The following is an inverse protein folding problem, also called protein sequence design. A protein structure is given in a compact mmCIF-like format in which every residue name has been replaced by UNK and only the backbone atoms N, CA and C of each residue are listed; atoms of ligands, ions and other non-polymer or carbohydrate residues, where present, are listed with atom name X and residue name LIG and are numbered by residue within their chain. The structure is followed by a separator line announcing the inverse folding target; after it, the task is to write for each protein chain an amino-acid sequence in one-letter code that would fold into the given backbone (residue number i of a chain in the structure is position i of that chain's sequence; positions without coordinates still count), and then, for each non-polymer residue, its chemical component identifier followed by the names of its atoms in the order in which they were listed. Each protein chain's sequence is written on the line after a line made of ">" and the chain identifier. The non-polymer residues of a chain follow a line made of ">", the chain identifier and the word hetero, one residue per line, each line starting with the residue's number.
data_IF_786027228724
#
_entry.id   IF_786027228724
#
_cell.length_a   1.000
_cell.length_b   1.000
_cell.length_c   1.000
_cell.angle_alpha   90.00
_cell.angle_beta   90.00
_cell.angle_gamma   90.00
#
_symmetry.space_group_name_H-M   'P 1'
#
loop_
_entity.id
_entity.type
_entity.pdbx_description
1 polymer ?
#
# COMPACT_ATOMS: atom_id res chain seq x y z
N UNK A 1 -5.98 12.98 -10.76
CA UNK A 1 -4.87 14.07 -11.51
C UNK A 1 -3.66 13.52 -11.42
N UNK A 2 -3.41 13.00 -12.49
CA UNK A 2 -2.08 12.33 -12.80
C UNK A 2 -0.51 13.70 -13.07
N UNK A 3 -0.71 14.41 -14.05
CA UNK A 3 -0.25 15.77 -14.08
C UNK A 3 -0.75 16.36 -14.87
N UNK A 4 -0.04 17.56 -14.16
CA UNK A 4 -0.49 19.37 -14.97
C UNK A 4 0.45 20.20 -15.48
N UNK A 5 0.68 20.32 -16.16
CA UNK A 5 1.61 21.38 -17.28
C UNK A 5 1.64 22.51 -17.39
N UNK A 6 1.96 23.46 -17.32
CA UNK A 6 1.67 24.78 -18.28
C UNK A 6 2.25 24.73 -19.63
N UNK A 7 1.58 24.27 -20.45
CA UNK A 7 2.49 24.65 -21.93
C UNK A 7 2.29 25.56 -22.81
N UNK A 8 2.73 26.10 -24.15
CA UNK A 8 2.84 27.38 -24.69
C UNK A 8 2.44 26.91 -26.33
N UNK A 9 1.35 26.98 -26.69
CA UNK A 9 0.87 26.63 -27.83
C UNK A 9 1.64 27.21 -29.10
N UNK A 10 1.72 26.57 -30.34
CA UNK A 10 2.42 27.36 -31.40
C UNK A 10 1.80 28.81 -31.69
N UNK A 11 0.67 29.51 -31.07
CA UNK A 11 0.61 30.87 -31.62
C UNK A 11 0.58 31.50 -30.28
N UNK A 12 1.68 31.23 -29.40
CA UNK A 12 1.83 31.99 -27.79
C UNK A 12 1.14 31.58 -26.85
N UNK A 13 -0.11 30.87 -27.25
CA UNK A 13 -1.28 31.17 -25.82
C UNK A 13 -0.15 29.87 -25.09
N UNK A 14 -0.68 30.04 -23.84
CA UNK A 14 -0.84 29.65 -22.87
C UNK A 14 -1.62 28.61 -22.60
N UNK A 15 -1.46 27.21 -22.52
CA UNK A 15 -2.79 26.38 -21.74
C UNK A 15 -1.95 25.66 -20.46
N UNK A 16 -2.70 24.36 -20.40
CA UNK A 16 -2.66 23.30 -19.15
C UNK A 16 -2.95 22.57 -19.91
N UNK A 17 -1.86 21.41 -19.83
CA UNK A 17 -1.42 20.08 -20.13
C UNK A 17 -1.81 19.08 -19.17
N UNK A 18 -3.32 18.55 -19.06
CA UNK A 18 -3.40 17.46 -17.91
C UNK A 18 -3.66 16.52 -18.27
N UNK A 19 -3.21 15.37 -17.45
CA UNK A 19 -3.53 13.50 -17.50
C UNK A 19 -4.32 13.39 -16.40
N UNK A 20 -5.55 13.20 -16.37
CA UNK A 20 -5.96 12.65 -16.03
C UNK A 20 -6.82 11.09 -16.05
N UNK A 21 -7.06 10.67 -14.72
CA UNK A 21 -6.99 9.20 -14.52
C UNK A 21 -8.37 9.23 -13.80
N UNK A 22 -9.21 7.60 -13.73
CA UNK A 22 -9.94 7.06 -12.99
C UNK A 22 -9.39 5.62 -12.39
N UNK A 23 -10.02 4.74 -12.23
CA UNK A 23 -9.87 3.55 -12.23
C UNK A 23 -10.32 2.35 -13.75
N UNK A 24 -10.67 3.73 -14.36
CA UNK A 24 -10.92 2.77 -15.92
C UNK A 24 -10.25 2.92 -17.08
N UNK A 25 -9.19 4.51 -16.52
CA UNK A 25 -8.19 4.11 -17.65
C UNK A 25 -7.82 6.35 -17.40
N UNK A 26 -7.10 6.49 -18.06
CA UNK A 26 -6.33 7.67 -18.43
C UNK A 26 -7.02 8.42 -19.74
N UNK A 27 -6.80 10.01 -19.22
CA UNK A 27 -6.89 10.74 -20.79
C UNK A 27 -6.36 11.63 -20.35
N UNK A 28 -5.61 12.61 -21.61
CA UNK A 28 -4.94 13.36 -21.71
C UNK A 28 -6.20 14.53 -22.18
N UNK A 29 -6.47 15.74 -21.21
CA UNK A 29 -7.07 17.47 -21.15
C UNK A 29 -6.25 18.40 -21.44
N UNK A 30 -7.08 19.43 -22.42
CA UNK A 30 -6.61 20.74 -22.38
C UNK A 30 -7.52 22.07 -21.83
N UNK A 31 -6.51 22.89 -20.81
CA UNK A 31 -7.33 23.56 -20.64
C UNK A 31 -6.73 24.95 -21.55
N UNK A 32 -7.72 25.58 -21.93
CA UNK A 32 -7.52 26.61 -23.36
C UNK A 32 -7.34 28.09 -22.52
N UNK A 33 -7.37 28.03 -20.75
CA UNK A 33 -7.53 28.89 -20.24
C UNK A 33 -5.59 28.74 -19.17
N UNK A 34 -5.49 29.85 -20.08
CA UNK A 34 -3.64 30.12 -19.43
C UNK A 34 -3.56 30.86 -17.79
N UNK A 35 -4.61 31.15 -17.86
CA UNK A 35 -4.62 32.15 -16.61
C UNK A 35 -4.58 31.07 -15.05
N UNK A 36 -5.72 30.24 -15.71
CA UNK A 36 -5.98 28.94 -14.24
C UNK A 36 -4.69 28.27 -13.77
N UNK A 37 -4.56 28.26 -12.38
CA UNK A 37 -3.89 27.82 -11.57
C UNK A 37 -3.61 26.40 -12.03
N UNK A 38 -2.51 25.50 -12.31
CA UNK A 38 -2.30 24.10 -12.53
C UNK A 38 -2.75 23.50 -11.48
N UNK A 39 -3.73 22.55 -11.46
CA UNK A 39 -4.07 22.13 -9.90
C UNK A 39 -2.77 21.10 -9.87
N UNK A 40 -3.13 20.76 -8.51
CA UNK A 40 -2.08 19.96 -8.00
C UNK A 40 -2.26 18.04 -8.37
N UNK A 41 -1.28 17.98 -8.79
CA UNK A 41 -0.73 15.94 -8.84
C UNK A 41 -1.47 15.60 -7.70
N UNK A 42 -1.73 14.60 -7.94
CA UNK A 42 -2.74 13.51 -6.90
C UNK A 42 -3.86 14.19 -6.63
N UNK A 43 -4.69 15.39 -6.78
CA UNK A 43 -5.53 15.92 -6.24
C UNK A 43 -6.75 15.55 -6.94
N UNK A 44 -7.98 15.19 -6.24
CA UNK A 44 -9.20 15.49 -6.78
C UNK A 44 -9.79 16.34 -7.68
N UNK A 45 -10.39 16.05 -9.05
CA UNK A 45 -10.35 17.50 -9.58
C UNK A 45 -11.87 17.09 -10.11
N UNK A 46 -12.75 17.94 -10.09
CA UNK A 46 -14.45 17.88 -10.99
C UNK A 46 -14.12 18.51 -12.33
N UNK A 47 -14.03 18.26 -13.52
CA UNK A 47 -14.06 18.31 -14.54
C UNK A 47 -15.49 18.98 -15.63
N UNK A 48 -15.56 19.64 -16.13
CA UNK A 48 -16.81 19.54 -17.62
C UNK A 48 -15.85 19.51 -18.66
N UNK A 49 -16.43 19.27 -19.99
CA UNK A 49 -15.12 19.39 -21.25
C UNK A 49 -16.08 18.54 -22.19
N UNK A 50 -15.69 18.44 -23.37
CA UNK A 50 -15.87 17.32 -24.63
C UNK A 50 -14.89 16.78 -24.89
N UNK A 51 -15.55 15.35 -25.43
CA UNK A 51 -14.53 14.80 -26.02
C UNK A 51 -14.10 15.10 -27.51
N UNK A 52 -12.86 14.92 -27.71
CA UNK A 52 -12.37 14.90 -29.50
C UNK A 52 -11.30 14.03 -29.53
N UNK A 53 -11.22 13.37 -30.61
CA UNK A 53 -10.28 12.90 -31.67
C UNK A 53 -9.26 13.45 -31.99
N UNK A 54 -8.03 13.86 -31.69
CA UNK A 54 -6.87 14.39 -32.07
C UNK A 54 -5.64 13.47 -32.46
N UNK A 55 -4.65 13.28 -33.21
CA UNK A 55 -4.04 12.12 -34.07
C UNK A 55 -4.18 10.99 -33.33
N UNK A 56 -5.66 10.52 -33.82
CA UNK A 56 -5.93 9.27 -33.28
C UNK A 56 -6.29 8.58 -31.58
N UNK A 57 -6.15 9.60 -31.01
CA UNK A 57 -6.27 9.73 -29.35
C UNK A 57 -7.42 10.28 -28.86
N UNK A 58 -8.20 9.61 -28.60
CA UNK A 58 -9.16 10.69 -27.59
C UNK A 58 -8.48 11.71 -26.33
N UNK A 59 -8.81 12.69 -26.65
CA UNK A 59 -8.30 13.62 -25.59
C UNK A 59 -9.51 14.58 -25.23
N UNK A 60 -9.70 15.00 -23.96
CA UNK A 60 -11.03 15.69 -23.33
C UNK A 60 -11.04 17.35 -23.59
N UNK A 61 -10.98 18.15 -24.16
CA UNK A 61 -11.26 19.55 -24.17
C UNK A 61 -12.12 20.28 -22.93
N UNK A 62 -11.23 20.89 -21.84
CA UNK A 62 -11.90 21.46 -20.85
C UNK A 62 -12.40 22.54 -20.97
N UNK A 63 -13.57 22.46 -20.18
CA UNK A 63 -14.57 23.91 -20.34
C UNK A 63 -14.28 24.20 -18.52
N UNK A 64 -14.82 23.61 -17.96
CA UNK A 64 -14.36 23.85 -16.48
C UNK A 64 -13.55 23.07 -15.87
N UNK A 65 -13.03 23.42 -14.74
CA UNK A 65 -11.97 22.80 -13.98
C UNK A 65 -11.54 23.37 -12.29
N UNK A 66 -12.18 22.40 -11.22
CA UNK A 66 -11.56 22.75 -10.14
C UNK A 66 -11.53 21.69 -9.37
N UNK A 67 -11.33 21.96 -7.68
CA UNK A 67 -11.25 21.04 -7.14
C UNK A 67 -12.47 20.28 -6.68
N UNK A 68 -12.30 19.03 -6.69
CA UNK A 68 -13.94 18.39 -5.66
C UNK A 68 -13.65 18.74 -4.40
N UNK A 69 -14.86 19.05 -4.06
CA UNK A 69 -15.57 20.01 -3.01
C UNK A 69 -16.17 18.65 -2.52
N UNK A 70 -16.15 18.68 -0.68
CA UNK A 70 -17.37 18.19 -0.17
C UNK A 70 -18.15 17.27 -0.59
N UNK A 71 -18.99 18.66 -0.88
CA UNK A 71 -20.18 18.36 -1.47
C UNK A 71 -20.30 17.66 -2.69
N UNK A 72 -19.36 17.21 -3.30
CA UNK A 72 -19.27 16.48 -4.94
C UNK A 72 -19.61 14.76 -4.09
N UNK A 73 -19.45 14.54 -3.05
CA UNK A 73 -19.46 12.95 -2.71
C UNK A 73 -18.31 12.15 -3.14
N UNK A 74 -17.11 12.60 -3.85
CA UNK A 74 -16.53 11.85 -4.95
C UNK A 74 -16.28 9.94 -4.08
N UNK A 75 -16.92 9.10 -4.45
CA UNK A 75 -16.08 7.72 -4.41
C UNK A 75 -14.79 7.07 -4.81
N UNK A 76 -13.71 7.08 -3.41
CA UNK A 76 -12.26 6.91 -4.04
C UNK A 76 -12.24 5.56 -4.75
N UNK A 77 -12.96 4.98 -4.39
CA UNK A 77 -13.01 3.52 -5.33
C UNK A 77 -13.20 3.92 -6.84
N UNK A 78 -13.88 4.44 -7.42
CA UNK A 78 -13.90 5.19 -8.83
C UNK A 78 -12.82 5.44 -9.29
N UNK A 79 -11.73 5.84 -8.98
CA UNK A 79 -10.57 6.98 -9.06
C UNK A 79 -9.28 6.20 -8.89
N UNK A 80 -9.11 5.10 -7.96
CA UNK A 80 -8.10 4.59 -7.85
C UNK A 80 -8.65 2.98 -6.97
N UNK A 81 -7.43 2.03 -7.54
CA UNK A 81 -7.82 0.95 -7.01
C UNK A 81 -7.73 1.42 -5.68
N UNK A 82 -8.62 0.16 -4.15
CA UNK A 82 -8.59 0.64 -3.12
C UNK A 82 -8.71 -1.01 -2.78
N UNK A 83 -8.31 -1.26 -1.13
CA UNK A 83 -8.37 -2.00 -0.51
C UNK A 83 -9.37 -2.84 -0.31
N UNK A 84 -9.76 -4.06 -0.43
CA UNK A 84 -11.72 -4.47 -0.54
C UNK A 84 -12.32 -4.24 1.20
N UNK A 85 -11.44 -4.13 2.01
CA UNK A 85 -11.87 -3.50 3.27
C UNK A 85 -11.48 -2.13 3.56
N UNK A 86 -12.72 -1.14 4.61
CA UNK A 86 -12.19 -0.20 4.63
C UNK A 86 -11.35 0.20 5.70
N UNK A 87 -10.26 1.44 5.26
CA UNK A 87 -9.28 1.96 6.14
C UNK A 87 -9.50 1.70 8.07
N UNK A 88 -10.73 2.42 8.39
CA UNK A 88 -11.61 1.83 9.88
C UNK A 88 -11.46 0.61 10.47
N UNK A 89 -11.89 -0.41 9.48
CA UNK A 89 -12.35 -1.82 9.75
C UNK A 89 -11.02 -2.35 9.83
N UNK A 90 -9.97 -2.11 8.87
CA UNK A 90 -8.67 -2.47 8.89
C UNK A 90 -7.93 -2.11 10.89
N UNK A 91 -7.95 -1.32 10.93
CA UNK A 91 -6.92 -0.07 11.46
C UNK A 91 -7.91 -0.75 12.95
N UNK A 92 -8.88 -0.81 12.97
CA UNK A 92 -9.89 -1.96 14.75
C UNK A 92 -9.29 -3.11 14.48
N UNK A 93 -9.40 -3.64 13.43
CA UNK A 93 -8.82 -5.35 13.53
C UNK A 93 -6.72 -5.18 14.15
N UNK A 94 -6.36 -4.15 14.09
CA UNK A 94 -5.14 -3.94 14.05
C UNK A 94 -5.15 -3.62 15.67
N UNK A 95 -5.99 -2.48 16.57
CA UNK A 95 -6.20 -2.21 17.89
C UNK A 95 -6.53 -3.47 18.38
N UNK A 96 -7.55 -4.30 18.05
CA UNK A 96 -8.21 -5.04 19.24
C UNK A 96 -6.88 -6.08 19.12
N UNK A 97 -6.07 -6.21 17.79
CA UNK A 97 -4.71 -7.21 18.25
C UNK A 97 -3.76 -7.28 19.32
N UNK A 98 -3.74 -5.48 19.11
CA UNK A 98 -3.00 -4.49 20.42
C UNK A 98 -3.24 -4.90 21.49
N UNK A 99 -4.66 -4.97 21.79
CA UNK A 99 -5.31 -5.06 22.80
C UNK A 99 -4.90 -6.14 23.50
N UNK A 100 -5.24 -7.27 22.68
CA UNK A 100 -4.93 -8.66 22.94
C UNK A 100 -3.64 -9.43 23.57
N UNK A 101 -2.51 -8.19 22.93
CA UNK A 101 -0.98 -8.44 23.68
C UNK A 101 -0.98 -8.71 25.15
N UNK A 102 -0.34 -9.93 25.61
CA UNK A 102 -0.28 -9.86 27.39
C UNK A 102 0.87 -9.12 28.11
N UNK A 103 2.37 -8.85 27.26
CA UNK A 103 3.34 -8.08 27.47
C UNK A 103 2.70 -6.86 26.97
N UNK A 104 3.17 -5.95 28.46
CA UNK A 104 2.81 -4.68 28.81
C UNK A 104 3.77 -3.77 27.69
N UNK A 105 5.26 -4.23 27.92
CA UNK A 105 6.12 -3.09 26.73
C UNK A 105 5.67 -2.96 25.48
N UNK A 106 5.88 -4.20 24.59
CA UNK A 106 5.52 -4.82 23.52
C UNK A 106 4.00 -3.97 23.19
N UNK A 107 2.85 -4.16 24.04
CA UNK A 107 1.50 -3.47 23.64
C UNK A 107 1.99 -2.41 23.39
N UNK A 108 2.24 -1.36 24.48
CA UNK A 108 2.66 0.18 24.56
C UNK A 108 3.80 0.37 23.17
N UNK A 109 4.86 -0.36 22.89
CA UNK A 109 5.67 0.15 21.76
C UNK A 109 4.64 -0.23 20.96
N UNK A 110 4.25 -0.62 20.41
CA UNK A 110 3.13 -1.30 18.91
C UNK A 110 2.35 -0.35 19.35
N UNK A 111 1.32 -0.23 20.25
CA UNK A 111 0.24 1.00 20.15
C UNK A 111 0.82 2.43 19.54
N UNK A 112 1.77 3.05 20.22
CA UNK A 112 2.31 4.38 19.91
C UNK A 112 3.21 4.33 18.56
N UNK A 113 3.47 3.40 18.12
CA UNK A 113 3.64 3.52 16.76
C UNK A 113 3.19 3.45 16.07
N UNK A 114 2.19 1.96 15.64
CA UNK A 114 0.59 2.55 15.00
C UNK A 114 0.13 4.11 15.07
N UNK A 115 -0.11 4.74 16.40
CA UNK A 115 -0.35 5.63 16.26
C UNK A 115 0.29 6.92 15.71
N UNK A 116 1.44 6.97 15.39
CA UNK A 116 2.16 8.12 14.94
C UNK A 116 2.24 8.19 13.53
N UNK A 117 1.79 6.58 12.89
CA UNK A 117 1.97 6.05 11.73
C UNK A 117 0.31 6.19 10.94
N UNK A 118 -0.69 6.03 12.10
CA UNK A 118 -2.27 5.83 11.27
C UNK A 118 -2.68 6.94 10.12
N UNK A 119 -2.64 8.22 10.55
CA UNK A 119 -2.58 9.18 9.55
C UNK A 119 -2.32 8.50 8.00
N UNK A 120 -1.08 7.78 8.25
CA UNK A 120 -0.81 7.60 6.61
C UNK A 120 -0.92 6.03 6.65
N UNK A 121 -1.02 5.75 7.53
CA UNK A 121 -1.53 3.77 7.22
C UNK A 121 -2.89 4.01 6.41
N UNK A 122 -3.83 5.35 6.42
CA UNK A 122 -5.30 5.23 6.18
C UNK A 122 -5.55 5.27 4.64
N UNK A 123 -3.87 5.55 3.68
CA UNK A 123 -3.83 5.74 2.01
C UNK A 123 -3.18 4.84 1.57
N UNK A 124 -1.98 4.86 2.35
CA UNK A 124 -0.48 4.14 1.89
C UNK A 124 -0.80 2.96 1.33
N UNK A 125 -0.17 2.42 0.10
CA UNK A 125 0.00 1.44 -0.59
C UNK A 125 1.34 0.53 -0.01
N UNK A 126 1.09 -0.80 -0.13
CA UNK A 126 2.37 -1.42 0.74
C UNK A 126 3.54 -1.69 -0.06
N UNK A 127 3.03 -1.73 -1.51
CA UNK A 127 4.44 -1.22 -2.54
C UNK A 127 3.87 -0.20 -3.85
N UNK A 128 5.31 0.19 -4.29
CA UNK A 128 4.71 0.92 -5.75
C UNK A 128 4.02 0.29 -6.98
N UNK A 129 4.59 -0.94 -6.58
CA UNK A 129 3.32 -1.96 -8.62
C UNK A 129 3.52 -3.11 -8.60
N UNK A 130 3.47 -3.92 -7.29
CA UNK A 130 3.49 -5.30 -7.58
C UNK A 130 2.02 -5.48 -6.62
N UNK A 131 2.41 -6.16 -5.17
CA UNK A 131 1.45 -6.60 -4.63
C UNK A 131 1.11 -5.32 -3.57
N UNK A 132 -0.06 -5.31 -3.27
CA UNK A 132 -1.14 -4.69 -2.50
C UNK A 132 -0.70 -2.94 -2.92
N UNK A 133 -0.42 -2.93 -4.32
CA UNK A 133 -0.14 -1.28 -4.65
C UNK A 133 -1.46 -0.49 -4.84
N UNK A 134 -2.06 -0.24 -3.98
CA UNK A 134 -3.51 0.22 -4.02
C UNK A 134 -3.98 1.24 -2.80
N UNK A 135 -5.00 2.01 -2.83
CA UNK A 135 -5.07 2.61 -1.92
C UNK A 135 -5.67 2.20 -0.08
N UNK A 136 -4.70 2.15 0.80
CA UNK A 136 -4.59 1.56 1.94
C UNK A 136 -4.07 0.09 1.57
N UNK A 137 -3.40 -0.30 0.82
CA UNK A 137 -3.04 -1.32 0.62
C UNK A 137 -2.21 -1.88 1.50
N UNK A 138 -1.07 -1.03 2.36
CA UNK A 138 -0.24 -1.38 3.38
C UNK A 138 -1.47 -1.78 4.87
N UNK A 139 -2.55 -1.15 4.98
CA UNK A 139 -3.78 -1.87 5.91
C UNK A 139 -3.78 -3.34 5.69
N UNK A 140 -4.54 -3.48 4.58
CA UNK A 140 -4.46 -4.51 3.51
C UNK A 140 -3.97 -5.57 3.61
N UNK A 141 -2.47 -5.49 3.49
CA UNK A 141 -1.10 -6.81 3.89
C UNK A 141 -1.13 -6.64 5.14
N UNK A 142 -1.22 -5.97 5.79
CA UNK A 142 -1.21 -6.10 7.68
C UNK A 142 -2.22 -7.17 8.00
N UNK A 143 -2.76 -6.84 7.68
CA UNK A 143 -4.26 -7.38 8.18
C UNK A 143 -4.61 -8.86 7.34
N UNK A 144 -4.21 -9.04 6.44
CA UNK A 144 -3.91 -10.27 5.90
C UNK A 144 -2.92 -11.37 6.68
N UNK A 145 -1.63 -10.56 6.39
CA UNK A 145 -0.87 -11.53 7.50
C UNK A 145 -1.26 -11.72 8.94
N UNK A 146 -1.87 -10.38 10.08
CA UNK A 146 -2.33 -10.78 11.19
C UNK A 146 -3.11 -11.76 10.77
N UNK A 147 -4.26 -12.18 9.92
CA UNK A 147 -4.89 -13.38 10.00
C UNK A 147 -4.33 -14.87 9.76
N UNK A 148 -3.44 -14.44 8.79
CA UNK A 148 -2.49 -16.07 8.63
C UNK A 148 -1.78 -16.65 9.97
N UNK A 149 -1.08 -15.10 10.80
CA UNK A 149 -0.50 -15.57 11.96
C UNK A 149 -0.93 -16.20 13.20
N UNK A 150 -2.34 -15.17 13.22
CA UNK A 150 -3.19 -16.26 13.55
C UNK A 150 -3.92 -17.58 13.72
N UNK A 151 -3.65 -18.02 12.64
CA UNK A 151 -4.19 -19.25 12.12
C UNK A 151 -2.55 -20.34 12.28
N UNK A 152 -1.41 -19.29 11.85
CA UNK A 152 0.19 -20.12 12.70
C UNK A 152 0.00 -20.50 13.49
N UNK A 153 -0.41 -19.66 14.52
CA UNK A 153 -0.45 -19.54 16.01
C UNK A 153 -1.19 -21.09 16.72
N UNK A 154 -2.58 -21.04 15.93
CA UNK A 154 -3.47 -22.19 16.76
C UNK A 154 -2.74 -23.33 16.45
N UNK A 155 -2.12 -23.55 15.05
CA UNK A 155 -0.57 -24.67 14.71
C UNK A 155 0.27 -25.15 15.92
N UNK A 156 1.10 -23.79 16.08
CA UNK A 156 2.39 -23.89 16.54
C UNK A 156 1.87 -22.95 18.44
N UNK A 157 1.16 -22.94 19.22
CA UNK A 157 0.98 -22.44 19.97
C UNK A 157 1.78 -22.47 21.54
N UNK A 158 2.95 -22.81 21.01
CA UNK A 158 4.27 -22.46 21.90
C UNK A 158 5.24 -21.09 21.39
N UNK A 159 5.02 -20.73 20.41
CA UNK A 159 5.37 -19.24 19.35
C UNK A 159 4.73 -18.25 20.29
N UNK A 160 5.70 -17.31 20.80
CA UNK A 160 5.06 -16.02 21.68
C UNK A 160 4.14 -15.48 20.90
N UNK A 161 3.00 -15.21 20.21
CA UNK A 161 2.17 -14.41 20.31
C UNK A 161 1.98 -13.04 20.39
N UNK A 162 2.69 -12.35 21.25
CA UNK A 162 2.64 -10.92 21.14
C UNK A 162 3.87 -10.64 20.30
N UNK A 163 5.40 -11.25 20.50
CA UNK A 163 6.00 -10.82 19.42
C UNK A 163 5.65 -10.91 17.73
N UNK A 164 5.19 -12.03 17.58
CA UNK A 164 4.30 -12.56 16.55
C UNK A 164 3.86 -11.75 16.14
N UNK A 165 2.73 -11.24 16.60
CA UNK A 165 1.51 -9.73 16.19
C UNK A 165 1.71 -8.93 16.34
N UNK A 166 2.94 -8.48 17.13
CA UNK A 166 3.68 -7.09 17.08
C UNK A 166 4.85 -6.77 16.03
N UNK A 167 5.37 -7.83 15.63
CA UNK A 167 6.30 -7.93 14.62
C UNK A 167 5.32 -7.91 13.06
N UNK A 168 4.32 -8.41 13.05
CA UNK A 168 3.46 -8.29 11.74
C UNK A 168 2.83 -6.94 11.49
N UNK A 169 2.62 -6.22 12.66
CA UNK A 169 1.79 -5.21 12.52
C UNK A 169 2.96 -3.41 12.36
N UNK A 170 4.03 -4.11 12.77
CA UNK A 170 5.56 -2.74 12.72
C UNK A 170 6.50 -3.31 11.63
N UNK A 171 6.41 -4.58 10.88
CA UNK A 171 7.80 -4.68 10.14
C UNK A 171 7.72 -3.37 8.82
N UNK A 172 6.79 -3.05 8.36
CA UNK A 172 6.59 -2.65 7.15
C UNK A 172 5.61 -0.86 7.50
N UNK A 173 5.30 -0.38 8.93
CA UNK A 173 5.25 0.95 9.21
C UNK A 173 6.17 1.95 8.48
N UNK A 174 7.37 1.93 8.48
CA UNK A 174 8.33 3.13 8.17
C UNK A 174 8.33 3.01 5.73
N UNK A 175 7.70 2.08 5.22
CA UNK A 175 7.32 1.90 4.06
C UNK A 175 6.77 3.48 3.62
N UNK A 176 5.43 4.22 4.47
CA UNK A 176 5.30 5.60 4.74
C UNK A 176 5.85 6.70 4.68
N UNK A 177 7.13 6.53 5.74
CA UNK A 177 8.34 7.57 5.17
C UNK A 177 9.55 6.99 3.78
N UNK A 178 9.74 5.47 3.59
CA UNK A 178 10.24 5.21 3.05
C UNK A 178 9.92 5.86 1.03
N UNK A 179 8.42 5.87 1.03
CA UNK A 179 7.76 6.24 -0.34
C UNK A 179 7.47 7.30 -0.18
N UNK A 180 6.87 8.27 -1.13
CA UNK A 180 5.99 9.17 -1.61
C UNK A 180 4.90 8.64 -1.95
N UNK A 181 3.97 8.64 -1.21
CA UNK A 181 2.69 8.28 -1.87
C UNK A 181 1.87 9.89 -1.67
N UNK A 182 0.77 10.17 -2.86
CA UNK A 182 -0.25 11.06 -2.25
C UNK A 182 -1.79 10.34 -1.53
N UNK A 183 -2.66 10.93 -1.42
CA UNK A 183 -3.53 10.72 -0.59
C UNK A 183 -4.41 9.71 -1.48
N UNK A 184 -4.24 9.42 -2.73
CA UNK A 184 -4.55 8.44 -3.70
C UNK A 184 -4.57 7.21 -3.74
N UNK A 185 -3.18 7.11 -2.80
CA UNK A 185 -2.46 5.62 -2.83
C UNK A 185 -1.42 5.38 -3.99
N UNK A 186 -1.29 6.82 -4.38
CA UNK A 186 -0.03 6.65 -5.48
C UNK A 186 1.48 6.91 -5.42
N UNK A 187 1.99 5.96 -5.47
CA UNK A 187 3.69 6.01 -5.17
C UNK A 187 4.27 6.79 -6.38
N UNK A 188 4.93 7.86 -6.08
CA UNK A 188 5.67 8.58 -7.35
C UNK A 188 6.96 8.61 -6.97
N UNK A 189 7.38 8.21 -6.39
CA UNK A 189 9.00 8.67 -5.95
C UNK A 189 9.05 7.86 -4.43
N UNK A 190 10.32 7.32 -4.67
CA UNK A 190 10.95 7.11 -3.00
C UNK A 190 11.28 8.52 -2.38
N UNK A 191 11.57 8.73 -1.39
CA UNK A 191 11.58 10.21 -0.27
C UNK A 191 13.25 9.58 -0.19
N UNK A 192 13.98 10.70 0.24
CA UNK A 192 15.50 10.79 0.19
C UNK A 192 15.86 9.67 1.43
N UNK A 193 14.88 9.76 2.40
CA UNK A 193 15.48 9.03 3.29
C UNK A 193 15.06 7.37 3.21
N UNK A 194 14.36 6.80 2.12
CA UNK A 194 14.16 5.78 1.52
C UNK A 194 14.84 5.33 1.05
N UNK A 195 15.46 6.14 -0.18
CA UNK A 195 16.49 5.80 -1.12
C UNK A 195 18.30 5.61 -0.16
N UNK A 196 18.26 6.19 0.93
CA UNK A 196 19.67 6.08 1.14
C UNK A 196 19.34 5.12 2.41
N UNK A 197 18.28 5.01 2.97
CA UNK A 197 18.03 4.06 4.37
C UNK A 197 17.30 2.59 4.06
N UNK A 198 16.02 2.91 3.06
CA UNK A 198 15.66 2.05 3.01
C UNK A 198 14.06 1.73 4.59
N UNK A 199 12.81 1.32 4.31
CA UNK A 199 11.94 0.81 5.72
C UNK A 199 12.45 -0.08 6.48
N UNK A 200 13.86 -1.03 6.43
CA UNK A 200 13.86 -1.85 7.39
C UNK A 200 14.58 -0.96 8.47
N UNK A 201 15.88 -0.01 8.30
CA UNK A 201 16.58 0.41 8.83
C UNK A 201 15.92 1.74 9.20
N UNK A 202 14.95 2.49 8.69
CA UNK A 202 14.05 3.78 9.14
C UNK A 202 13.09 2.41 10.35
N UNK A 203 12.43 1.73 10.06
CA UNK A 203 11.69 0.89 11.06
C UNK A 203 12.28 0.77 12.32
N UNK A 204 13.96 0.08 12.43
CA UNK A 204 14.34 -0.29 13.95
C UNK A 204 14.51 1.43 14.38
N UNK A 205 14.53 2.51 13.36
CA UNK A 205 15.20 3.70 14.42
C UNK A 205 14.16 4.06 14.61
N UNK A 206 12.76 4.11 14.31
CA UNK A 206 11.50 4.45 14.81
C UNK A 206 10.90 3.76 16.33
N UNK A 207 11.62 2.40 16.21
CA UNK A 207 10.87 1.69 17.44
C UNK A 207 12.02 1.66 18.38
N UNK A 208 13.14 1.93 18.49
CA UNK A 208 14.40 3.16 19.48
C UNK A 208 14.21 4.03 19.64
N UNK A 209 13.47 5.36 18.74
CA UNK A 209 12.98 6.50 19.34
C UNK A 209 11.46 6.22 20.04
N UNK A 210 10.78 5.38 20.19
CA UNK A 210 9.37 5.14 20.66
C UNK A 210 9.90 4.80 21.92
N UNK A 211 10.70 3.58 22.19
CA UNK A 211 11.27 2.78 23.10
C UNK A 211 11.86 3.94 23.97
N UNK A 212 12.81 4.64 23.89
CA UNK A 212 13.20 5.80 24.42
C UNK A 212 12.04 6.62 25.16
N UNK A 213 11.00 7.26 24.08
CA UNK A 213 10.62 8.07 24.47
C UNK A 213 9.22 7.50 25.54
N UNK A 214 9.09 6.14 25.55
CA UNK A 214 8.35 5.30 26.64
C UNK A 214 9.00 4.72 28.17
N UNK A 215 10.52 4.87 28.03
CA UNK A 215 11.17 4.68 29.02
C UNK A 215 10.94 2.71 28.99
N UNK A 216 11.32 2.51 27.80
CA UNK A 216 11.15 1.01 27.48
C UNK A 216 12.34 0.31 27.02
N UNK A 217 13.24 -0.47 27.24
CA UNK A 217 14.53 -1.24 27.05
C UNK A 217 14.68 -2.06 27.22
N UNK A 218 15.53 -3.26 26.38
CA UNK A 218 15.99 -4.50 26.86
C UNK A 218 15.44 -5.23 25.74
N UNK A 219 15.73 -6.33 26.44
CA UNK A 219 15.39 -7.79 25.31
C UNK A 219 13.70 -7.35 24.08
N UNK A 220 12.78 -6.94 25.29
CA UNK A 220 11.75 -6.54 23.73
C UNK A 220 11.84 -5.84 22.61
N UNK A 221 12.43 -4.81 23.01
CA UNK A 221 12.99 -4.02 22.08
C UNK A 221 13.75 -4.48 21.14
N UNK A 222 14.79 -5.28 21.32
CA UNK A 222 16.23 -5.94 20.85
C UNK A 222 15.46 -7.06 19.63
N UNK A 223 14.14 -7.36 20.04
CA UNK A 223 13.37 -8.54 19.58
C UNK A 223 12.42 -8.19 18.43
N UNK A 224 11.38 -7.06 18.55
CA UNK A 224 11.38 -6.33 17.76
C UNK A 224 11.62 -5.72 16.48
N UNK A 225 12.98 -5.16 16.87
CA UNK A 225 14.25 -4.45 15.43
C UNK A 225 14.55 -5.75 14.96
N UNK A 226 15.12 -6.92 15.54
CA UNK A 226 15.37 -7.82 15.11
C UNK A 226 14.25 -8.50 13.88
N UNK A 227 13.17 -8.49 14.41
CA UNK A 227 12.16 -8.88 13.18
C UNK A 227 12.02 -7.80 11.92
N UNK A 228 11.94 -6.64 12.36
CA UNK A 228 11.90 -5.98 11.27
C UNK A 228 13.16 -5.65 10.30
N UNK A 229 14.36 -5.91 10.79
CA UNK A 229 15.74 -6.18 10.57
C UNK A 229 15.94 -7.53 9.39
N UNK A 230 14.78 -8.42 9.89
CA UNK A 230 15.09 -9.85 9.56
C UNK A 230 14.34 -10.11 8.36
N UNK A 231 13.32 -9.83 8.70
CA UNK A 231 11.96 -9.98 7.79
C UNK A 231 12.02 -10.52 6.51
N UNK A 232 12.68 -9.90 5.52
CA UNK A 232 13.13 -9.99 3.79
C UNK A 232 13.90 -11.53 3.87
N UNK A 233 14.80 -11.85 5.07
CA UNK A 233 14.79 -13.40 5.28
C UNK A 233 16.27 -13.16 4.92
N UNK A 234 16.56 -12.86 3.74
CA UNK A 234 18.10 -13.13 2.93
C UNK A 234 19.01 -11.94 2.66
N UNK A 235 20.42 -11.58 2.27
CA UNK A 235 20.93 -10.72 2.28
C UNK A 235 20.64 -9.59 0.46
N UNK A 236 20.36 -10.51 -0.45
CA UNK A 236 19.71 -10.40 -1.43
C UNK A 236 18.70 -9.53 -1.45
N UNK A 237 17.85 -9.52 -0.77
CA UNK A 237 16.56 -8.95 -0.66
C UNK A 237 16.35 -7.80 0.49
N UNK A 238 17.74 -7.27 1.16
CA UNK A 238 17.70 -6.39 1.89
C UNK A 238 17.78 -6.21 3.30
N UNK A 239 17.85 -7.64 4.13
CA UNK A 239 18.34 -8.20 5.13
C UNK A 239 19.26 -8.35 5.52
N UNK A 240 20.09 -7.67 6.26
CA UNK A 240 21.47 -7.75 7.24
C UNK A 240 21.55 -9.33 7.28
N UNK A 241 20.67 -9.81 8.52
CA UNK A 241 20.70 -10.71 9.10
C UNK A 241 19.37 -11.56 8.62
N UNK A 242 19.64 -12.85 8.72
CA UNK A 242 18.22 -13.94 8.51
C UNK A 242 17.88 -14.02 9.45
N UNK A 243 16.69 -14.31 9.90
CA UNK A 243 15.71 -14.54 10.70
C UNK A 243 16.51 -15.45 11.91
N UNK A 244 16.74 -15.02 13.58
CA UNK A 244 17.32 -16.01 14.43
C UNK A 244 16.43 -16.83 14.83
N UNK A 245 14.96 -16.34 15.25
CA UNK A 245 14.14 -17.26 16.25
C UNK A 245 12.72 -17.55 15.41
N UNK A 246 11.88 -18.32 16.01
CA UNK A 246 11.02 -18.41 15.30
C UNK A 246 10.03 -18.07 14.88
N UNK A 247 9.65 -16.92 15.65
CA UNK A 247 8.66 -15.82 15.19
C UNK A 247 8.65 -14.45 14.42
N UNK A 248 10.39 -14.53 14.40
CA UNK A 248 10.91 -13.77 13.03
C UNK A 248 10.98 -15.03 11.79
N UNK A 249 11.30 -15.84 11.82
CA UNK A 249 11.30 -16.79 10.66
C UNK A 249 9.65 -17.17 10.20
N UNK A 250 8.77 -17.09 11.07
CA UNK A 250 7.08 -17.14 10.79
C UNK A 250 6.76 -15.63 9.83
N UNK A 251 7.34 -14.26 10.50
CA UNK A 251 7.04 -13.19 9.91
C UNK A 251 7.63 -13.02 8.70
N UNK A 252 8.64 -13.54 8.18
CA UNK A 252 9.20 -13.49 6.92
C UNK A 252 8.06 -14.66 6.19
N UNK A 253 8.05 -15.72 6.40
CA UNK A 253 7.55 -16.36 5.54
C UNK A 253 5.75 -15.89 5.47
N UNK A 254 5.47 -15.43 6.01
CA UNK A 254 3.69 -14.75 6.13
C UNK A 254 3.59 -13.40 5.09
N UNK A 255 4.60 -12.78 5.27
CA UNK A 255 5.09 -11.79 4.35
C UNK A 255 5.43 -12.01 2.96
N UNK A 256 5.89 -13.07 2.74
CA UNK A 256 6.06 -13.92 1.43
C UNK A 256 4.72 -13.92 1.05
N UNK A 257 4.38 -14.84 1.97
CA UNK A 257 3.29 -15.49 1.50
C UNK A 257 1.99 -14.48 0.70
N UNK A 258 1.79 -13.71 1.67
CA UNK A 258 0.61 -12.52 1.37
C UNK A 258 1.27 -11.64 0.20
N UNK A 259 2.42 -11.31 0.03
CA UNK A 259 2.02 -10.41 -1.44
C UNK A 259 2.69 -11.42 -2.49
N UNK A 260 3.00 -12.69 -2.51
CA UNK A 260 2.80 -13.68 -3.74
C UNK A 260 1.21 -14.09 -3.70
N UNK A 261 0.40 -13.77 -3.20
CA UNK A 261 -1.51 -14.63 -3.02
C UNK A 261 -1.80 -13.61 -3.45
N UNK A 262 -1.39 -12.13 -3.50
CA UNK A 262 -1.92 -10.98 -3.60
C UNK A 262 -1.59 -10.57 -5.16
N UNK A 263 -0.50 -11.15 -5.90
CA UNK A 263 0.28 -10.45 -7.02
C UNK A 263 -0.73 -11.81 -7.61
N UNK A 264 -0.49 -13.19 -7.49
CA UNK A 264 -0.96 -14.49 -8.14
C UNK A 264 -2.62 -13.99 -8.39
N UNK A 265 -3.36 -13.58 -7.39
CA UNK A 265 -5.05 -13.30 -7.37
C UNK A 265 -4.80 -12.30 -8.61
N UNK A 266 -4.47 -11.29 -8.04
CA UNK A 266 -4.77 -10.33 -9.34
C UNK A 266 -3.70 -10.70 -10.67
N UNK A 267 -2.94 -11.76 -11.11
CA UNK A 267 -3.06 -11.65 -12.31
C UNK A 267 -3.84 -13.31 -13.03
N UNK A 268 -3.96 -13.80 -12.32
CA UNK A 268 -5.50 -14.85 -12.43
C UNK A 268 -6.45 -14.48 -12.53
N UNK A 269 -6.88 -13.30 -11.68
CA UNK A 269 -8.54 -12.40 -12.05
C UNK A 269 -8.70 -12.21 -13.61
N UNK A 270 -7.63 -11.40 -14.04
CA UNK A 270 -7.85 -10.95 -15.77
C UNK A 270 -7.77 -12.39 -16.47
N UNK A 271 -7.67 -13.65 -16.20
CA UNK A 271 -7.70 -14.82 -16.80
C UNK A 271 -9.10 -15.58 -17.37
N UNK A 272 -9.51 -16.24 -18.50
CA UNK A 272 -10.13 -17.15 -18.12
C UNK A 272 -10.16 -18.59 -17.61
N UNK A 273 -10.90 -18.78 -16.92
CA UNK A 273 -10.28 -20.38 -16.30
C UNK A 273 -10.09 -20.97 -17.61
N UNK A 274 -9.03 -22.24 -17.39
CA UNK A 274 -8.31 -23.17 -17.75
C UNK A 274 -7.05 -23.02 -18.88
N UNK A 275 -6.99 -21.21 -18.69
CA UNK A 275 -5.78 -20.73 -19.55
C UNK A 275 -4.46 -20.52 -18.75
N UNK A 276 -3.63 -19.90 -19.69
CA UNK A 276 -2.00 -19.50 -18.60
C UNK A 276 -1.98 -18.63 -18.93
N UNK A 277 -1.56 -17.83 -17.67
CA UNK A 277 -0.95 -16.36 -18.48
C UNK A 277 0.21 -15.84 -19.08
N UNK A 278 0.65 -15.02 -19.71
CA UNK A 278 1.77 -14.80 -20.05
C UNK A 278 2.63 -14.50 -18.79
N UNK A 279 3.94 -14.62 -19.30
CA UNK A 279 5.21 -14.81 -18.04
C UNK A 279 4.86 -13.94 -17.11
N UNK A 280 4.89 -14.03 -15.72
CA UNK A 280 4.98 -12.90 -14.85
C UNK A 280 6.29 -12.61 -14.30
N UNK A 281 6.79 -11.55 -14.78
CA UNK A 281 8.40 -11.13 -14.45
C UNK A 281 8.86 -11.51 -13.09
N UNK A 282 7.74 -10.69 -11.93
CA UNK A 282 8.15 -10.85 -10.50
C UNK A 282 8.28 -12.57 -10.09
N UNK A 283 7.74 -13.08 -10.59
CA UNK A 283 7.36 -14.47 -10.22
C UNK A 283 8.10 -15.66 -11.26
N UNK A 284 9.33 -15.50 -12.14
CA UNK A 284 9.45 -15.68 -13.31
C UNK A 284 8.98 -16.90 -13.91
N UNK A 285 7.43 -16.79 -13.32
CA UNK A 285 6.81 -17.84 -14.32
C UNK A 285 5.68 -17.94 -14.87
N UNK A 286 4.76 -18.73 -15.43
CA UNK A 286 3.31 -18.45 -16.19
C UNK A 286 2.76 -18.91 -14.99
N UNK A 287 1.12 -18.26 -14.57
CA UNK A 287 0.11 -19.08 -14.06
C UNK A 287 -0.89 -19.99 -14.66
N UNK A 288 -1.76 -20.77 -14.00
CA UNK A 288 -2.90 -21.60 -14.66
C UNK A 288 -3.94 -20.94 -13.92
N UNK A 289 -5.13 -20.67 -14.65
CA UNK A 289 -6.02 -19.89 -13.73
C UNK A 289 -7.02 -22.15 -13.95
N UNK A 290 -7.15 -22.37 -12.44
CA UNK A 290 -7.96 -23.56 -12.61
C UNK A 290 -9.05 -23.49 -13.05
N UNK A 291 -9.99 -24.38 -13.71
CA UNK A 291 -11.03 -24.24 -14.05
C UNK A 291 -12.42 -24.40 -13.23
N UNK A 292 -12.04 -24.87 -11.78
CA UNK A 292 -12.86 -25.20 -10.80
C UNK A 292 -13.04 -23.57 -9.85
N UNK A 293 -14.29 -23.29 -9.83
CA UNK A 293 -14.77 -21.95 -8.69
C UNK A 293 -14.43 -22.42 -7.68
N UNK A 294 -13.77 -21.62 -6.68
CA UNK A 294 -13.56 -21.42 -5.07
C UNK A 294 -14.84 -21.97 -4.48
N UNK A 295 -14.77 -22.98 -3.56
CA UNK A 295 -16.38 -22.96 -2.71
C UNK A 295 -16.77 -21.84 -1.82
N UNK A 296 -16.06 -20.96 -1.94
CA UNK A 296 -16.16 -19.50 -1.13
C UNK A 296 -17.17 -18.66 -1.88
N UNK A 297 -17.59 -18.75 -3.10
CA UNK A 297 -18.37 -17.79 -4.16
C UNK A 297 -19.62 -18.06 -3.31
N UNK A 298 -20.31 -18.83 -3.05
CA UNK A 298 -21.79 -18.80 -2.57
C UNK A 298 -22.33 -17.52 -1.97
N UNK A 299 -22.75 -16.74 -1.85
CA UNK A 299 -23.76 -16.02 -0.87
C UNK A 299 -24.30 -16.62 -0.43
N UNK A 300 -24.37 -16.54 1.13
CA UNK A 300 -25.09 -17.19 2.27
C UNK A 300 -26.44 -16.86 1.68
N UNK A 301 -27.23 -17.34 1.01
CA UNK A 301 -28.62 -17.35 1.19
C UNK A 301 -29.41 -17.43 2.78
#
# INVERSE_FOLDING_TARGET
>A
MRSADQRTGSKGAKYLDLNLADRTGEVNAKVWDGNLPAPTPGSVVKVRGGTLEYNGRLQLRVERIRPAAPEDAVDLSELTPCAPESPEDMLRQIEETIDGLQNEEIRRLTRELVRRFEPKLRYYPAAQRIHHAERSGLLHHTTGMLRAAKAIWQIYPWLNSDLLYAGVILHDLCKTEEMASDQMGVVRDYSKEGLLLGHLVLGVTRIQEVADDLGITGEPVLLLEHMILSHHGEAEFGSPRPPMFPEAEVLHWVDLLDARMNEMQTAIGKLRPGVFSEKIWSLDRRLYRVPYESLENTPNS
#
